data_IF_892911798215
#
_entry.id   IF_892911798215
#
_cell.length_a   1.000
_cell.length_b   1.000
_cell.length_c   1.000
_cell.angle_alpha   90.00
_cell.angle_beta   90.00
_cell.angle_gamma   90.00
#
_symmetry.space_group_name_H-M   'P 1'
#
loop_
_entity.id
_entity.type
_entity.pdbx_description
1 polymer ?
#
# COMPACT_ATOMS: atom_id res chain seq x y z
N UNK A 1 -11.85 14.49 -6.12
CA UNK A 1 -11.02 13.62 -4.87
C UNK A 1 -9.82 12.75 -5.54
N UNK A 2 -9.06 12.35 -4.97
CA UNK A 2 -7.90 12.13 -5.59
C UNK A 2 -8.36 10.57 -5.07
N UNK A 3 -8.57 9.87 -6.23
CA UNK A 3 -8.54 8.20 -6.38
C UNK A 3 -7.33 7.26 -6.03
N UNK A 4 -7.50 6.19 -5.28
CA UNK A 4 -6.41 5.76 -4.06
C UNK A 4 -5.34 4.94 -5.76
N UNK A 5 -5.90 4.70 -6.92
CA UNK A 5 -4.69 4.13 -7.32
C UNK A 5 -4.73 4.90 -9.00
N UNK A 6 -3.39 5.12 -9.59
CA UNK A 6 -2.92 5.03 -10.81
C UNK A 6 -3.12 3.70 -11.28
N UNK A 7 -3.89 3.86 -12.55
CA UNK A 7 -4.37 2.43 -12.86
C UNK A 7 -3.60 0.99 -13.14
N UNK A 8 -4.03 0.06 -11.99
CA UNK A 8 -3.99 -0.85 -12.16
C UNK A 8 -5.07 -1.89 -12.74
N UNK A 9 -5.05 -2.68 -13.75
CA UNK A 9 -5.30 -3.31 -14.79
C UNK A 9 -6.07 -4.37 -14.58
N UNK A 10 -7.43 -4.40 -14.67
CA UNK A 10 -7.68 -5.84 -15.34
C UNK A 10 -8.56 -6.02 -16.53
N UNK A 11 -7.67 -7.43 -16.75
CA UNK A 11 -7.53 -7.99 -18.06
C UNK A 11 -8.85 -7.87 -18.30
N UNK A 12 -9.25 -7.32 -19.36
CA UNK A 12 -10.48 -7.39 -20.81
C UNK A 12 -9.25 -7.42 -22.02
N UNK A 13 -9.59 -8.59 -22.65
CA UNK A 13 -8.99 -8.51 -23.76
C UNK A 13 -9.88 -7.46 -24.99
N UNK A 14 -9.33 -6.95 -25.83
CA UNK A 14 -9.71 -6.36 -27.19
C UNK A 14 -7.94 -5.92 -27.88
N UNK A 15 -9.17 -5.68 -29.01
CA UNK A 15 -7.50 -6.48 -30.30
C UNK A 15 -6.95 -5.24 -30.91
N UNK A 16 -6.08 -6.29 -31.50
CA UNK A 16 -4.87 -5.39 -32.01
C UNK A 16 -4.96 -4.49 -33.26
N UNK A 17 -4.71 -3.29 -33.19
CA UNK A 17 -4.76 -2.54 -34.05
C UNK A 17 -3.74 -0.94 -33.63
N UNK A 18 -2.93 -1.22 -34.70
CA UNK A 18 -1.59 -0.05 -34.73
C UNK A 18 -0.31 -0.19 -33.46
N UNK A 19 0.27 -0.90 -34.25
CA UNK A 19 1.95 -0.40 -34.01
C UNK A 19 2.86 0.44 -33.06
N UNK A 20 3.80 -0.17 -32.18
CA UNK A 20 5.36 -0.13 -32.95
C UNK A 20 6.00 -0.85 -31.96
N UNK A 21 6.98 -1.67 -32.95
CA UNK A 21 8.47 -2.31 -32.21
C UNK A 21 9.03 -2.67 -31.15
N UNK A 22 9.12 -4.00 -30.55
CA UNK A 22 10.12 -4.56 -30.06
C UNK A 22 9.87 -6.12 -29.26
N UNK A 23 10.37 -6.80 -29.88
CA UNK A 23 10.03 -8.09 -29.38
C UNK A 23 9.81 -8.42 -27.60
N UNK A 24 8.86 -8.07 -27.52
CA UNK A 24 8.38 -8.28 -25.43
C UNK A 24 7.42 -9.28 -25.65
N UNK A 25 7.48 -10.27 -24.58
CA UNK A 25 6.04 -11.15 -24.09
C UNK A 25 5.34 -10.18 -23.60
N UNK A 26 4.02 -10.10 -24.19
CA UNK A 26 2.74 -9.71 -23.68
C UNK A 26 2.37 -10.64 -22.17
N UNK A 27 2.92 -10.52 -20.99
CA UNK A 27 2.04 -11.65 -20.01
C UNK A 27 1.86 -10.66 -18.95
N UNK A 28 0.88 -11.27 -18.27
CA UNK A 28 0.96 -11.03 -16.68
C UNK A 28 2.37 -11.06 -15.99
N UNK A 29 2.60 -10.08 -15.06
CA UNK A 29 3.82 -10.51 -14.23
C UNK A 29 3.42 -11.47 -13.34
N UNK A 30 4.47 -11.96 -13.03
CA UNK A 30 4.63 -13.33 -11.98
C UNK A 30 4.87 -12.79 -10.59
N UNK A 31 4.70 -13.29 -9.62
CA UNK A 31 5.22 -13.25 -8.34
C UNK A 31 6.77 -12.35 -8.08
N UNK A 32 7.48 -13.39 -8.68
CA UNK A 32 8.77 -13.14 -9.20
C UNK A 32 9.32 -11.61 -10.07
N UNK A 33 8.58 -11.58 -11.42
CA UNK A 33 8.80 -10.62 -12.01
C UNK A 33 8.32 -9.00 -10.49
N UNK A 34 7.27 -9.07 -9.77
CA UNK A 34 6.94 -8.38 -8.86
C UNK A 34 8.02 -7.64 -7.95
N UNK A 35 8.31 -9.21 -7.21
CA UNK A 35 9.27 -9.14 -6.27
C UNK A 35 10.85 -8.59 -6.95
N UNK A 36 11.13 -8.67 -8.30
CA UNK A 36 12.26 -8.41 -8.56
C UNK A 36 12.01 -6.48 -8.64
N UNK A 37 11.17 -6.30 -9.09
CA UNK A 37 10.75 -4.57 -9.51
C UNK A 37 10.81 -4.23 -7.96
N UNK A 38 10.09 -4.78 -7.05
CA UNK A 38 10.53 -3.92 -6.01
C UNK A 38 11.81 -4.02 -5.14
N UNK A 39 12.40 -5.22 -5.75
CA UNK A 39 13.98 -5.55 -5.10
C UNK A 39 14.75 -4.33 -5.24
N UNK A 40 14.63 -4.16 -6.38
CA UNK A 40 15.76 -3.29 -7.71
C UNK A 40 14.86 -1.90 -6.64
N UNK A 41 14.13 -1.05 -6.79
CA UNK A 41 13.08 -0.10 -6.80
C UNK A 41 14.24 0.01 -4.99
N UNK A 42 14.02 -0.63 -3.88
CA UNK A 42 14.30 -0.59 -2.56
C UNK A 42 15.44 -0.19 -2.18
N UNK A 43 16.12 -0.75 -3.69
CA UNK A 43 18.05 -1.10 -3.30
C UNK A 43 17.91 0.46 -3.58
N UNK A 44 17.31 1.46 -4.89
CA UNK A 44 18.21 2.46 -5.53
C UNK A 44 17.75 3.20 -3.97
N UNK A 45 16.85 3.44 -3.33
CA UNK A 45 16.17 4.06 -2.37
C UNK A 45 16.85 4.03 -1.18
N UNK A 46 17.15 3.10 -0.58
CA UNK A 46 17.81 2.84 0.45
C UNK A 46 19.40 3.02 0.16
N UNK A 47 20.13 2.81 -1.23
CA UNK A 47 21.52 3.25 -1.17
C UNK A 47 22.07 5.11 -0.94
N UNK A 48 20.63 5.61 -1.41
CA UNK A 48 20.25 6.98 -1.02
C UNK A 48 19.69 7.60 0.42
N UNK A 49 19.90 6.49 1.27
CA UNK A 49 19.35 6.56 2.64
C UNK A 49 17.72 7.01 2.94
N UNK A 50 17.19 7.32 1.45
CA UNK A 50 15.60 7.28 1.60
C UNK A 50 14.94 6.24 2.32
N UNK A 51 13.81 6.28 3.24
CA UNK A 51 13.22 4.75 3.72
C UNK A 51 11.88 4.63 2.82
N UNK A 52 11.75 3.42 1.94
CA UNK A 52 10.90 3.08 1.16
C UNK A 52 10.21 1.17 1.94
N UNK A 53 8.67 1.35 1.93
CA UNK A 53 8.20 0.25 2.16
C UNK A 53 6.81 -0.41 1.13
N UNK A 54 6.55 -1.55 0.94
CA UNK A 54 5.52 -1.96 0.31
C UNK A 54 4.40 -1.56 0.83
N UNK A 55 3.47 -1.05 0.17
CA UNK A 55 1.81 -1.41 0.77
C UNK A 55 1.35 -1.86 -0.22
N UNK A 56 -0.28 -1.58 -0.52
CA UNK A 56 -1.11 -1.67 -1.97
C UNK A 56 -1.23 -3.55 -1.27
N UNK A 57 -1.08 -4.18 -2.93
CA UNK A 57 -1.11 -5.83 -2.89
C UNK A 57 -0.07 -6.42 -2.57
N UNK A 58 1.37 -5.42 -3.00
CA UNK A 58 2.12 -6.49 -3.16
C UNK A 58 2.78 -6.79 -1.11
N UNK A 59 2.31 -5.64 -0.43
CA UNK A 59 2.49 -6.04 1.56
C UNK A 59 1.13 -6.70 1.93
N UNK A 60 -0.07 -6.47 0.94
CA UNK A 60 -1.35 -7.78 1.08
C UNK A 60 -0.26 -9.17 1.12
N UNK A 61 0.06 -9.29 -0.08
CA UNK A 61 0.91 -10.50 0.24
C UNK A 61 2.09 -11.37 0.53
N UNK A 62 2.74 -10.21 1.21
CA UNK A 62 3.64 -10.78 2.11
C UNK A 62 3.51 -10.75 3.46
N UNK A 63 2.30 -10.31 3.50
CA UNK A 63 1.61 -10.44 5.30
C UNK A 63 0.67 -11.30 5.80
N UNK A 64 0.75 -12.71 4.38
CA UNK A 64 -0.01 -13.81 3.93
C UNK A 64 -1.21 -13.95 2.96
N UNK A 65 -1.42 -12.58 2.57
CA UNK A 65 -2.42 -13.15 1.99
C UNK A 65 -2.36 -14.11 0.53
N UNK A 66 -3.31 -14.70 0.28
CA UNK A 66 -3.30 -15.86 -1.21
C UNK A 66 -3.42 -15.19 -2.92
N UNK A 67 -3.35 -13.69 -2.97
CA UNK A 67 -3.70 -13.47 -3.88
C UNK A 67 -2.55 -12.77 -4.27
N UNK A 68 -2.10 -13.01 -5.55
CA UNK A 68 -0.82 -12.30 -6.49
C UNK A 68 -0.87 -11.06 -7.04
N UNK A 69 -0.05 -9.78 -6.63
CA UNK A 69 -0.46 -8.78 -7.19
C UNK A 69 0.27 -8.54 -8.15
N UNK A 70 -0.26 -7.30 -9.13
CA UNK A 70 0.08 -7.28 -10.75
C UNK A 70 0.74 -6.22 -10.18
N UNK A 71 1.00 -5.26 -9.61
CA UNK A 71 2.21 -4.28 -9.67
C UNK A 71 2.41 -4.24 -8.19
N UNK A 72 3.71 -3.42 -8.18
CA UNK A 72 4.44 -2.98 -6.79
C UNK A 72 3.82 -1.20 -6.49
N UNK A 73 3.27 -1.25 -5.33
CA UNK A 73 3.17 -0.28 -4.41
C UNK A 73 4.17 -0.11 -3.50
N UNK A 74 5.04 1.21 -3.63
CA UNK A 74 5.85 1.53 -2.92
C UNK A 74 5.46 2.92 -2.26
N UNK A 75 5.47 3.02 -0.95
CA UNK A 75 5.21 4.14 0.30
C UNK A 75 6.60 4.76 0.33
N UNK A 76 7.06 5.55 -0.44
CA UNK A 76 8.09 6.33 -0.26
C UNK A 76 8.37 7.46 1.02
N UNK A 77 8.79 7.62 2.22
CA UNK A 77 9.08 8.46 3.12
C UNK A 77 9.86 9.27 3.03
N UNK A 78 9.14 10.32 2.03
CA UNK A 78 9.78 11.25 1.43
C UNK A 78 8.69 12.29 0.91
N UNK A 79 8.27 13.64 1.50
CA UNK A 79 7.64 14.89 1.77
C UNK A 79 8.31 15.58 1.17
N UNK A 80 9.30 15.94 0.57
CA UNK A 80 10.21 17.31 0.05
C UNK A 80 10.23 17.00 -1.45
N UNK A 81 10.46 15.38 -2.16
CA UNK A 81 10.33 15.27 -3.61
C UNK A 81 8.72 15.66 -4.15
N UNK A 82 9.00 15.68 -5.31
CA UNK A 82 7.87 15.79 -6.29
C UNK A 82 7.46 13.99 -6.51
N UNK A 83 6.42 13.85 -6.54
CA UNK A 83 6.30 12.54 -8.07
C UNK A 83 6.62 12.28 -9.03
N UNK A 84 7.57 13.19 -9.95
CA UNK A 84 8.13 13.19 -10.89
C UNK A 84 9.41 13.10 -10.46
N UNK A 85 9.92 13.53 -9.50
CA UNK A 85 11.62 13.85 -8.60
C UNK A 85 11.95 12.65 -8.29
N UNK A 86 10.57 11.89 -7.72
CA UNK A 86 10.80 10.33 -7.10
C UNK A 86 10.86 9.24 -8.17
N UNK A 87 10.52 9.03 -9.31
CA UNK A 87 10.14 8.66 -10.35
C UNK A 87 11.76 8.84 -11.07
N UNK A 88 12.16 9.68 -11.40
CA UNK A 88 13.27 10.05 -12.10
C UNK A 88 14.64 9.37 -11.63
N UNK A 89 14.49 9.38 -10.09
CA UNK A 89 15.46 8.50 -9.34
C UNK A 89 15.68 7.36 -9.28
N UNK A 90 14.42 6.64 -9.91
CA UNK A 90 14.84 5.25 -10.32
C UNK A 90 15.21 4.57 -11.59
N UNK A 91 14.32 5.87 -12.60
CA UNK A 91 15.02 5.74 -13.94
C UNK A 91 16.78 6.28 -14.27
N UNK A 92 16.84 7.08 -13.72
CA UNK A 92 18.60 7.29 -13.30
C UNK A 92 19.13 6.38 -12.99
N UNK A 93 18.92 5.73 -11.85
CA UNK A 93 19.88 4.78 -11.28
C UNK A 93 19.87 3.05 -11.82
N UNK A 94 18.57 2.82 -12.58
CA UNK A 94 18.20 1.39 -12.97
C UNK A 94 17.55 1.86 -14.40
N UNK A 95 18.39 0.96 -15.49
CA UNK A 95 17.99 1.01 -16.87
C UNK A 95 16.29 0.66 -16.85
N UNK A 96 16.41 -0.78 -16.21
CA UNK A 96 15.08 -1.26 -16.05
C UNK A 96 13.79 -0.64 -16.03
N UNK A 97 13.85 0.69 -15.41
CA UNK A 97 12.95 1.32 -14.79
C UNK A 97 12.93 2.46 -16.11
N UNK A 98 11.54 2.51 -16.76
CA UNK A 98 11.09 3.87 -17.40
C UNK A 98 10.12 4.32 -17.41
N UNK A 99 9.31 5.42 -17.76
CA UNK A 99 8.18 6.24 -18.04
C UNK A 99 7.78 5.97 -19.08
N UNK A 100 5.71 5.82 -19.21
CA UNK A 100 5.05 5.87 -20.16
C UNK A 100 3.93 7.29 -19.90
N UNK A 101 4.30 7.91 -20.89
CA UNK A 101 2.69 8.73 -20.71
C UNK A 101 1.51 8.11 -20.04
N UNK A 102 0.63 8.57 -19.33
CA UNK A 102 -0.63 8.18 -19.15
C UNK A 102 -1.58 8.21 -19.91
N UNK A 103 -2.66 7.32 -19.92
CA UNK A 103 -3.41 6.52 -21.09
C UNK A 103 -4.47 7.94 -21.53
N UNK A 104 -4.74 8.74 -20.44
CA UNK A 104 -5.52 10.28 -20.24
C UNK A 104 -4.38 11.27 -21.24
N UNK A 105 -4.64 11.58 -22.48
CA UNK A 105 -4.00 12.43 -23.33
C UNK A 105 -4.00 14.19 -22.43
N UNK A 106 -5.01 14.24 -21.49
CA UNK A 106 -5.54 15.64 -21.01
C UNK A 106 -3.87 15.20 -19.19
N UNK A 107 -3.76 14.14 -18.89
CA UNK A 107 -3.03 13.93 -17.66
C UNK A 107 -1.35 14.15 -18.19
N UNK A 108 -0.91 14.85 -17.50
CA UNK A 108 0.19 15.53 -17.39
C UNK A 108 1.54 14.67 -16.87
N UNK A 109 0.90 13.95 -15.93
CA UNK A 109 1.59 12.61 -15.19
C UNK A 109 2.53 11.63 -16.08
N UNK A 110 3.55 10.69 -15.84
CA UNK A 110 3.75 9.51 -16.33
C UNK A 110 3.86 8.58 -15.27
N UNK A 111 3.60 7.06 -16.07
CA UNK A 111 3.09 6.18 -15.17
C UNK A 111 4.97 5.24 -14.88
N UNK A 112 5.16 5.02 -14.14
CA UNK A 112 6.41 4.55 -13.82
C UNK A 112 6.40 2.67 -14.30
N UNK A 113 7.40 2.03 -15.07
CA UNK A 113 7.24 0.54 -15.16
C UNK A 113 8.37 0.26 -15.20
N UNK A 114 8.65 -0.99 -14.71
CA UNK A 114 9.47 -1.64 -14.62
C UNK A 114 9.65 -2.83 -15.43
N UNK A 115 11.14 -3.25 -16.43
CA UNK A 115 11.11 -4.19 -17.71
C UNK A 115 11.91 -5.60 -16.84
N UNK A 116 11.63 -6.18 -17.07
CA UNK A 116 12.25 -7.44 -16.27
C UNK A 116 13.29 -7.93 -17.56
N UNK A 117 14.34 -8.89 -17.51
CA UNK A 117 15.11 -9.18 -18.34
C UNK A 117 14.14 -9.96 -19.64
N UNK A 118 13.20 -10.74 -19.50
CA UNK A 118 12.15 -11.51 -20.46
C UNK A 118 11.17 -10.39 -21.20
N UNK A 119 11.45 -9.01 -20.40
CA UNK A 119 10.74 -7.88 -21.33
C UNK A 119 9.17 -7.82 -20.45
N UNK A 120 8.57 -8.57 -19.81
CA UNK A 120 7.85 -8.55 -18.87
C UNK A 120 7.93 -7.06 -18.49
N UNK A 121 6.78 -6.33 -18.50
CA UNK A 121 6.24 -5.26 -17.85
C UNK A 121 5.45 -5.02 -16.21
N UNK A 122 6.59 -4.48 -15.46
CA UNK A 122 5.51 -4.67 -13.97
C UNK A 122 5.40 -3.51 -13.87
N UNK A 123 3.62 -2.67 -13.48
CA UNK A 123 3.65 -1.12 -13.22
C UNK A 123 4.24 -0.92 -11.91
N UNK A 124 4.95 0.30 -11.61
CA UNK A 124 5.49 0.49 -10.12
C UNK A 124 4.73 2.11 -9.37
N UNK A 125 4.39 1.57 -8.28
CA UNK A 125 3.67 3.25 -8.05
C UNK A 125 4.51 3.61 -6.99
N UNK A 126 4.89 5.03 -7.02
CA UNK A 126 5.27 5.44 -5.20
C UNK A 126 4.14 6.57 -5.15
N UNK A 127 3.95 6.14 -3.89
CA UNK A 127 3.18 6.92 -2.82
C UNK A 127 3.97 7.95 -1.92
N UNK A 128 3.57 8.85 -1.31
CA UNK A 128 4.14 9.23 -0.43
C UNK A 128 3.19 9.71 0.80
N UNK A 129 3.57 10.15 2.00
CA UNK A 129 2.99 10.70 3.19
C UNK A 129 2.33 11.80 2.70
N UNK A 130 1.14 12.01 3.18
CA UNK A 130 0.02 13.66 2.87
C UNK A 130 -0.50 13.57 1.80
N UNK A 131 -0.15 12.28 0.50
CA UNK A 131 -1.15 12.30 -0.69
C UNK A 131 -2.38 11.26 -0.36
N UNK A 132 -3.42 11.69 -0.80
CA UNK A 132 -4.78 10.71 -0.74
C UNK A 132 -4.61 10.08 0.58
N UNK A 133 -4.24 11.26 1.61
CA UNK A 133 -4.49 10.86 3.40
C UNK A 133 -3.69 10.14 3.63
N UNK A 134 -2.48 9.59 2.92
CA UNK A 134 -1.74 9.01 3.35
C UNK A 134 -0.56 8.84 4.68
N UNK A 135 -0.74 8.77 6.18
CA UNK A 135 -0.45 9.44 6.88
C UNK A 135 1.21 8.90 7.22
N UNK A 136 1.78 10.22 7.25
CA UNK A 136 3.00 10.01 8.27
C UNK A 136 3.77 8.67 9.16
N UNK A 137 4.72 8.15 9.38
CA UNK A 137 4.70 7.38 10.48
C UNK A 137 6.45 7.10 10.60
N UNK A 138 6.94 6.51 11.75
CA UNK A 138 8.10 6.24 12.34
C UNK A 138 8.79 5.33 11.57
N UNK A 139 9.67 5.34 10.55
CA UNK A 139 10.42 4.40 9.92
C UNK A 139 10.95 3.12 10.37
N UNK A 140 10.81 3.51 11.87
CA UNK A 140 11.48 1.86 12.77
C UNK A 140 10.16 1.37 12.66
N UNK A 141 9.03 1.33 12.38
CA UNK A 141 8.01 0.58 12.40
C UNK A 141 7.79 -0.15 10.82
N UNK A 142 8.87 -0.07 10.02
CA UNK A 142 8.82 -0.63 8.25
C UNK A 142 9.76 -2.11 9.16
N UNK A 143 8.29 -3.49 8.53
CA UNK A 143 9.17 -4.41 8.93
C UNK A 143 9.80 -5.16 7.39
N UNK A 144 10.83 -5.82 7.42
CA UNK A 144 11.61 -6.81 6.51
C UNK A 144 10.55 -7.85 6.51
N UNK A 145 10.01 -8.25 5.46
CA UNK A 145 9.87 -9.79 4.83
C UNK A 145 10.41 -10.05 4.29
N UNK A 146 11.13 -11.70 4.58
CA UNK A 146 11.54 -12.34 3.48
C UNK A 146 10.96 -13.04 2.53
N UNK A 147 11.49 -13.44 0.97
CA UNK A 147 10.44 -14.31 0.71
C UNK A 147 11.58 -14.74 -0.59
N UNK A 148 11.69 -15.88 -0.69
CA UNK A 148 13.17 -16.79 -1.27
C UNK A 148 14.33 -15.52 -0.85
N UNK A 149 14.75 -14.96 -2.14
CA UNK A 149 16.14 -14.14 -1.98
C UNK A 149 16.01 -12.79 -1.59
N UNK A 150 14.31 -12.49 -2.19
CA UNK A 150 14.00 -11.18 -1.70
C UNK A 150 13.63 -10.23 -0.02
N UNK A 151 14.58 -9.50 0.27
CA UNK A 151 13.94 -8.62 1.47
C UNK A 151 13.50 -7.21 0.88
N UNK A 152 12.29 -7.38 1.03
CA UNK A 152 11.01 -6.17 1.09
C UNK A 152 10.60 -5.66 2.26
N UNK A 153 11.09 -4.31 2.55
CA UNK A 153 10.46 -3.62 3.90
C UNK A 153 8.88 -3.28 3.36
N UNK A 154 8.37 -3.55 4.32
CA UNK A 154 6.96 -3.42 4.30
C UNK A 154 6.31 -2.45 5.37
N UNK A 155 5.51 -1.70 5.37
CA UNK A 155 4.38 -0.71 6.00
C UNK A 155 3.93 -1.69 7.03
N UNK A 156 4.07 -0.94 8.66
CA UNK A 156 3.34 -1.67 9.29
C UNK A 156 1.99 -2.22 9.06
N UNK A 157 1.66 -3.25 9.29
CA UNK A 157 0.49 -4.65 9.26
C UNK A 157 -0.89 -3.85 9.35
N UNK A 158 -0.74 -2.61 10.46
CA UNK A 158 -2.08 -2.18 10.95
C UNK A 158 -2.10 -0.96 9.87
N UNK A 159 -1.48 -0.50 9.12
CA UNK A 159 -1.49 0.58 8.35
C UNK A 159 -1.68 0.77 7.21
N UNK A 160 -1.34 -0.96 6.21
CA UNK A 160 -1.43 -1.95 5.01
C UNK A 160 -3.13 -2.07 5.34
N UNK A 161 -3.83 -2.58 6.23
CA UNK A 161 -4.81 -3.04 6.46
C UNK A 161 -5.94 -1.66 6.01
N UNK A 162 -5.75 -0.81 7.07
CA UNK A 162 -6.28 0.38 7.19
C UNK A 162 -6.33 1.16 5.74
N UNK A 163 -5.08 1.42 4.73
CA UNK A 163 -4.98 1.23 3.27
C UNK A 163 -6.14 0.65 2.61
N UNK A 164 -5.95 -0.56 2.71
CA UNK A 164 -6.91 -1.74 1.74
C UNK A 164 -8.73 -0.67 2.41
N UNK A 165 -8.77 -0.65 3.83
CA UNK A 165 -10.03 -0.11 3.66
C UNK A 165 -10.21 0.95 3.54
N UNK A 166 -9.53 1.90 3.32
CA UNK A 166 -10.01 3.24 2.40
C UNK A 166 -9.87 2.76 1.32
N UNK A 167 -8.98 1.89 0.41
CA UNK A 167 -9.23 1.69 -0.85
C UNK A 167 -10.76 1.03 -0.86
N UNK A 168 -11.35 0.40 -0.56
CA UNK A 168 -12.57 -0.24 -0.69
C UNK A 168 -13.85 0.61 -0.47
N UNK A 169 -13.67 1.59 0.33
CA UNK A 169 -14.39 2.48 -0.03
C UNK A 169 -14.56 3.37 -1.11
N UNK A 170 -13.00 4.26 -1.36
CA UNK A 170 -13.27 4.83 -2.37
C UNK A 170 -13.16 4.35 -3.68
N UNK A 171 -13.20 2.82 -3.89
CA UNK A 171 -13.55 2.59 -5.03
C UNK A 171 -15.06 2.33 -4.90
N UNK A 172 -15.68 1.80 -4.12
CA UNK A 172 -17.52 1.94 -4.12
C UNK A 172 -18.57 3.05 -4.30
N UNK A 173 -17.34 4.16 -4.24
CA UNK A 173 -17.85 5.18 -4.13
C UNK A 173 -17.70 5.98 -6.06
N UNK A 174 -16.55 5.33 -6.57
CA UNK A 174 -16.47 5.68 -7.65
C UNK A 174 -17.09 5.79 -9.20
N UNK A 175 -17.60 6.62 -9.77
CA UNK A 175 -18.35 6.57 -11.13
C UNK A 175 -18.06 5.79 -12.35
N UNK A 176 -16.42 5.53 -12.25
CA UNK A 176 -16.04 4.71 -13.40
C UNK A 176 -16.18 3.52 -12.89
N UNK A 177 -16.63 3.09 -13.95
CA UNK A 177 -17.15 1.30 -13.45
C UNK A 177 -15.29 -0.16 -13.60
N UNK A 178 -14.30 0.61 -14.18
CA UNK A 178 -13.48 -0.16 -14.14
C UNK A 178 -12.56 0.18 -12.75
N UNK A 179 -12.72 1.48 -11.87
CA UNK A 179 -12.17 1.25 -10.67
C UNK A 179 -13.72 0.98 -9.42
N UNK A 180 -14.30 1.41 -9.85
CA UNK A 180 -15.58 0.57 -8.99
C UNK A 180 -15.61 -0.83 -8.97
N UNK A 181 -15.56 -1.77 -9.86
CA UNK A 181 -15.32 -3.21 -9.91
C UNK A 181 -14.35 -3.59 -8.67
N UNK A 182 -13.21 -2.34 -8.80
CA UNK A 182 -11.88 -3.00 -7.72
C UNK A 182 -12.80 -3.03 -6.01
N UNK A 183 -13.64 -2.90 -6.44
CA UNK A 183 -14.16 -3.10 -4.35
C UNK A 183 -14.51 -4.22 -3.99
N UNK A 184 -14.54 -4.82 -5.15
CA UNK A 184 -14.54 -6.38 -4.81
C UNK A 184 -13.44 -7.38 -4.21
N UNK A 185 -12.42 -6.66 -5.03
CA UNK A 185 -10.78 -7.59 -4.90
C UNK A 185 -10.19 -6.55 -3.25
N UNK A 186 -10.54 -5.59 -3.31
CA UNK A 186 -10.47 -4.53 -1.52
C UNK A 186 -11.13 -5.61 -0.60
N UNK A 187 -12.41 -5.93 -0.56
CA UNK A 187 -13.35 -7.19 0.10
C UNK A 187 -12.41 -8.27 0.52
N UNK A 188 -12.31 -8.89 -0.96
CA UNK A 188 -11.80 -10.36 -0.57
C UNK A 188 -10.67 -10.06 0.20
N UNK A 189 -9.08 -8.98 -0.15
CA UNK A 189 -8.60 -8.80 0.13
C UNK A 189 -8.33 -8.37 1.85
N UNK A 190 -9.33 -7.31 2.34
CA UNK A 190 -9.48 -7.13 3.64
C UNK A 190 -10.16 -8.37 4.62
N UNK A 191 -11.24 -9.41 4.08
CA UNK A 191 -11.39 -10.40 4.68
C UNK A 191 -10.56 -11.70 4.87
N UNK A 192 -9.41 -11.75 3.84
CA UNK A 192 -8.08 -12.71 4.36
C UNK A 192 -7.18 -12.30 5.40
N UNK A 193 -7.18 -10.84 5.57
CA UNK A 193 -6.16 -9.98 6.00
C UNK A 193 -6.42 -9.70 7.76
N UNK A 194 -7.94 -10.00 8.13
CA UNK A 194 -8.62 -9.70 9.18
C UNK A 194 -8.17 -10.75 10.08
N UNK A 195 -8.29 -12.04 9.94
CA UNK A 195 -7.56 -13.09 10.95
C UNK A 195 -5.88 -13.21 10.86
N UNK A 196 -5.43 -12.54 10.03
CA UNK A 196 -3.76 -12.88 10.26
C UNK A 196 -3.47 -11.10 11.04
N UNK A 197 -4.19 -10.25 10.83
CA UNK A 197 -4.41 -9.00 11.79
C UNK A 197 -4.38 -9.48 13.02
N UNK A 198 -5.06 -10.24 13.57
CA UNK A 198 -5.73 -10.43 14.76
C UNK A 198 -4.86 -11.50 15.32
N UNK A 199 -4.04 -12.67 14.72
CA UNK A 199 -3.51 -13.33 14.93
C UNK A 199 -1.65 -13.03 15.75
N UNK A 200 -1.55 -11.42 14.74
CA UNK A 200 -0.66 -10.33 14.61
C UNK A 200 -0.02 -9.78 15.87
N UNK A 201 -1.28 -9.54 16.64
CA UNK A 201 -1.15 -9.13 17.07
C UNK A 201 -1.47 -7.52 17.18
N UNK A 202 -2.01 -7.23 15.79
CA UNK A 202 -1.55 -5.56 15.16
C UNK A 202 -2.09 -4.49 16.00
N UNK A 203 -1.61 -3.51 16.66
CA UNK A 203 -2.08 -2.06 17.15
C UNK A 203 -1.94 -1.03 15.95
N UNK A 204 -2.76 0.09 16.49
CA UNK A 204 -2.97 1.29 15.34
C UNK A 204 -2.89 2.55 16.09
N UNK A 205 -2.23 2.64 17.04
CA UNK A 205 -2.04 3.35 18.02
C UNK A 205 -1.20 4.30 17.48
N UNK A 206 -0.20 3.76 16.93
CA UNK A 206 0.71 5.02 16.37
C UNK A 206 0.49 5.95 15.52
N UNK A 207 -0.71 5.33 14.13
CA UNK A 207 -1.22 6.30 13.44
C UNK A 207 -2.02 7.36 14.28
N UNK A 208 -2.24 9.18 13.18
CA UNK A 208 -2.63 9.81 13.43
C UNK A 208 -3.75 9.62 13.96
N UNK A 209 -4.26 10.41 14.79
CA UNK A 209 -6.01 10.33 15.68
C UNK A 209 -6.92 10.77 14.26
N UNK A 210 -7.08 11.59 13.68
CA UNK A 210 -7.72 11.70 12.24
C UNK A 210 -7.98 10.50 11.48
N UNK A 211 -6.86 10.07 10.90
CA UNK A 211 -6.51 8.81 10.33
C UNK A 211 -7.34 7.70 11.01
N UNK A 212 -7.08 7.27 12.17
CA UNK A 212 -8.07 6.31 13.32
C UNK A 212 -9.62 6.95 13.12
N UNK A 213 -9.98 8.08 13.04
CA UNK A 213 -11.43 8.60 13.29
C UNK A 213 -11.63 8.39 11.79
N UNK A 214 -11.26 8.43 10.84
CA UNK A 214 -11.57 8.36 9.17
C UNK A 214 -11.95 6.62 9.28
N UNK A 215 -10.69 5.66 9.77
CA UNK A 215 -10.58 3.92 9.58
C UNK A 215 -12.20 3.61 10.57
N UNK A 216 -12.13 4.31 11.79
CA UNK A 216 -13.31 3.72 12.43
C UNK A 216 -14.76 4.01 11.86
N UNK A 217 -14.81 5.43 10.79
CA UNK A 217 -15.94 5.14 10.03
C UNK A 217 -16.36 4.20 9.00
N UNK A 218 -15.20 4.24 8.37
CA UNK A 218 -14.92 3.00 7.07
C UNK A 218 -15.09 1.72 7.35
N UNK A 219 -15.05 1.36 8.76
CA UNK A 219 -15.30 0.02 9.43
C UNK A 219 -16.53 -0.16 9.78
N UNK A 220 -17.49 0.83 10.10
CA UNK A 220 -18.81 1.12 10.16
C UNK A 220 -19.84 0.88 8.98
N UNK A 221 -19.46 1.38 7.76
CA UNK A 221 -20.06 0.67 6.66
C UNK A 221 -19.17 -0.37 5.82
N UNK A 222 -18.25 -0.68 6.18
CA UNK A 222 -17.83 -2.03 5.71
C UNK A 222 -17.97 -2.79 6.50
N UNK A 223 -19.02 -3.37 7.77
CA UNK A 223 -19.09 -3.74 8.55
C UNK A 223 -20.77 -4.02 8.09
N UNK A 224 -21.38 -2.85 7.66
CA UNK A 224 -22.87 -3.04 7.19
C UNK A 224 -23.02 -3.74 5.76
N UNK A 225 -21.88 -3.75 4.67
CA UNK A 225 -21.67 -4.34 3.74
C UNK A 225 -21.32 -5.71 3.70
N UNK A 226 -20.31 -5.98 4.87
CA UNK A 226 -20.07 -7.30 5.30
C UNK A 226 -20.20 -7.56 6.55
N UNK A 227 -21.10 -8.32 6.81
CA UNK A 227 -21.50 -8.48 8.82
C UNK A 227 -20.46 -9.45 9.76
N UNK A 228 -20.46 -10.66 8.44
CA UNK A 228 -19.65 -11.60 9.11
C UNK A 228 -18.30 -11.13 9.80
N UNK A 229 -17.63 -10.49 8.99
CA UNK A 229 -16.56 -9.37 8.97
C UNK A 229 -16.01 -8.48 10.59
N UNK A 230 -17.04 -8.21 11.37
CA UNK A 230 -17.67 -7.16 12.28
C UNK A 230 -17.29 -7.96 13.76
N UNK A 231 -16.56 -9.42 14.23
CA UNK A 231 -15.95 -10.26 14.81
C UNK A 231 -14.56 -9.63 14.82
N UNK A 232 -14.16 -10.01 13.40
CA UNK A 232 -12.87 -9.47 13.49
C UNK A 232 -12.26 -8.09 13.63
N UNK A 233 -13.14 -6.94 13.33
CA UNK A 233 -13.30 -5.54 13.46
C UNK A 233 -12.83 -5.45 15.11
N UNK A 234 -13.99 -6.00 15.90
CA UNK A 234 -14.15 -5.47 17.10
C UNK A 234 -12.93 -6.14 18.21
N UNK A 235 -11.89 -6.99 17.50
CA UNK A 235 -10.72 -7.63 17.62
C UNK A 235 -9.48 -6.50 17.88
N UNK A 236 -9.74 -5.70 16.96
CA UNK A 236 -8.70 -5.06 16.20
C UNK A 236 -8.60 -3.49 17.13
N UNK A 237 -7.82 -3.16 17.86
CA UNK A 237 -8.03 -2.26 18.79
C UNK A 237 -7.67 -0.57 17.92
N UNK A 238 -8.56 0.49 17.62
CA UNK A 238 -8.43 1.43 17.15
C UNK A 238 -8.75 2.80 18.11
N UNK A 239 -7.67 2.70 19.18
CA UNK A 239 -7.86 3.71 20.55
C UNK A 239 -8.57 4.91 19.74
N UNK A 240 -9.18 5.44 21.05
CA UNK A 240 -9.56 7.01 21.07
C UNK A 240 -8.54 7.60 21.45
N UNK A 241 -8.51 8.83 21.57
CA UNK A 241 -7.22 9.71 21.45
C UNK A 241 -7.57 10.34 23.17
N UNK A 242 -8.70 9.83 23.69
CA UNK A 242 -8.78 10.03 25.10
C UNK A 242 -8.31 8.72 25.99
N UNK A 243 -7.83 7.41 24.88
CA UNK A 243 -8.07 6.42 25.91
C UNK A 243 -6.16 6.53 26.61
N UNK A 244 -5.59 7.13 25.42
CA UNK A 244 -4.26 7.44 25.66
C UNK A 244 -3.88 7.99 27.08
N UNK A 245 -4.78 8.78 27.55
CA UNK A 245 -4.50 9.84 28.67
C UNK A 245 -4.77 9.46 30.23
N UNK A 246 -5.24 7.89 30.28
CA UNK A 246 -5.54 7.02 31.64
C UNK A 246 -4.44 6.49 32.04
N UNK A 247 -3.49 6.26 31.11
CA UNK A 247 -2.46 5.00 31.35
C UNK A 247 -0.98 5.77 31.98
N UNK A 248 -0.95 7.48 31.54
CA UNK A 248 0.21 7.98 31.88
C UNK A 248 -0.10 8.36 33.78
N UNK A 249 -1.35 8.38 33.97
CA UNK A 249 -1.89 8.86 35.39
C UNK A 249 -1.32 7.50 36.81
N UNK A 250 -1.03 6.72 36.42
CA UNK A 250 -1.19 5.15 37.37
C UNK A 250 0.25 5.14 37.49
N UNK A 251 1.34 5.61 37.76
CA UNK A 251 2.45 5.03 38.51
C UNK A 251 2.92 6.59 39.01
N UNK A 252 2.70 6.78 40.17
CA UNK A 252 3.26 8.11 40.62
C UNK A 252 2.42 8.22 42.02
N UNK A 253 2.35 7.31 43.34
CA UNK A 253 2.56 7.24 44.66
C UNK A 253 2.68 5.90 45.05
N UNK A 254 3.62 5.49 45.93
CA UNK A 254 4.19 4.65 46.45
C UNK A 254 5.05 5.70 47.15
N UNK A 255 4.62 6.63 48.36
CA UNK A 255 4.94 7.23 49.30
C UNK A 255 6.15 6.35 50.53
N UNK A 256 7.19 6.19 50.26
CA UNK A 256 7.71 5.50 51.61
C UNK A 256 8.10 6.25 52.26
N UNK A 257 7.82 5.76 53.59
CA UNK A 257 8.25 6.04 55.40
C UNK A 257 8.56 6.80 55.94
N UNK A 258 8.51 7.58 57.27
CA UNK A 258 9.56 7.57 58.12
C UNK A 258 10.01 9.46 58.24
N UNK A 259 9.61 10.26 59.21
CA UNK A 259 9.92 10.22 60.71
C UNK A 259 8.90 10.67 61.38
#
# INVERSE_FOLDING_TARGET
>A
MSMWYGNSYSSYDMPASSEHRIGMRRGRPTYGDILDAATDAVRVFEARGTRVCAVGGLACKLEGNIRTPNDVDLLVLDTTSTQEQIKQILVNANSKFYLIPARDPSATYKVLWYRTTLGIRVKVDLLQPGIMSIPDFSPDLIQYKRYLTHRIPVAPFGLVLLLKLQAWEQHQQSSEYRYHTKHYTDAQDINRLLPLAITAGITCDYLPSDFRREARRRIRSYVQSHPSSKEHWDKIKLRRSTETSTRAQGIGRKQVSTL
#
